data_IF_799413038093
#
_entry.id   IF_799413038093
#
_cell.length_a   1.000
_cell.length_b   1.000
_cell.length_c   1.000
_cell.angle_alpha   90.00
_cell.angle_beta   90.00
_cell.angle_gamma   90.00
#
_symmetry.space_group_name_H-M   'P 1'
#
loop_
_entity.id
_entity.type
_entity.pdbx_description
1 polymer ?
#
# COMPACT_ATOMS: atom_id res chain seq x y z
N UNK A 1 -30.68 0.73 -6.52
CA UNK A 1 -29.43 0.97 -5.76
C UNK A 1 -28.81 2.23 -6.43
N UNK A 2 -28.36 2.95 -5.22
CA UNK A 2 -27.65 4.52 -5.37
C UNK A 2 -26.18 4.35 -5.32
N UNK A 3 -25.56 4.77 -5.70
CA UNK A 3 -23.89 4.87 -5.36
C UNK A 3 -23.39 5.09 -4.22
N UNK A 4 -24.13 5.83 -3.15
CA UNK A 4 -24.30 5.57 -1.39
C UNK A 4 -24.09 4.47 -1.16
N UNK A 5 -25.37 3.50 -1.70
CA UNK A 5 -25.01 1.76 -1.31
C UNK A 5 -24.14 1.54 -1.67
N UNK A 6 -23.84 1.18 -3.18
CA UNK A 6 -22.45 0.77 -3.38
C UNK A 6 -20.81 0.73 -2.32
N UNK A 7 -20.90 2.32 -2.11
CA UNK A 7 -19.35 2.90 -1.20
C UNK A 7 -20.37 2.05 0.08
N UNK A 8 -21.37 2.30 0.66
CA UNK A 8 -21.56 1.37 2.13
C UNK A 8 -21.06 0.31 2.10
N UNK A 9 -21.87 -0.38 0.85
CA UNK A 9 -21.25 -1.77 0.69
C UNK A 9 -19.55 -2.51 0.74
N UNK A 10 -19.46 -1.39 -0.12
CA UNK A 10 -17.33 -1.55 -0.46
C UNK A 10 -16.68 -1.43 0.72
N UNK A 11 -17.49 -0.52 1.61
CA UNK A 11 -16.69 -0.24 3.09
C UNK A 11 -17.15 -1.05 3.64
N UNK A 12 -17.95 -2.16 3.75
CA UNK A 12 -18.49 -3.35 4.86
C UNK A 12 -17.47 -4.09 4.72
N UNK A 13 -16.74 -4.64 3.60
CA UNK A 13 -16.45 -5.50 3.09
C UNK A 13 -14.71 -5.23 3.92
N UNK A 14 -13.90 -3.85 4.40
CA UNK A 14 -12.78 -3.59 5.45
C UNK A 14 -13.38 -4.79 6.56
N UNK A 15 -14.75 -4.90 6.92
CA UNK A 15 -14.90 -5.13 8.22
C UNK A 15 -15.04 -6.65 8.32
N UNK A 16 -14.39 -7.44 6.98
CA UNK A 16 -14.05 -9.05 7.50
C UNK A 16 -12.85 -8.75 7.49
N UNK A 17 -12.51 -9.61 8.80
CA UNK A 17 -11.60 -10.31 9.44
C UNK A 17 -9.90 -10.45 8.35
N UNK A 18 -8.87 -9.57 8.93
CA UNK A 18 -7.62 -10.08 8.11
C UNK A 18 -7.78 -8.62 7.17
N UNK A 19 -8.97 -8.43 6.53
CA UNK A 19 -8.80 -6.74 5.30
C UNK A 19 -8.19 -6.17 5.83
N UNK A 20 -6.87 -5.31 5.24
CA UNK A 20 -5.96 -4.27 5.21
C UNK A 20 -6.45 -3.13 4.78
N UNK A 21 -7.01 -2.99 3.13
CA UNK A 21 -7.40 -2.98 2.28
C UNK A 21 -8.29 -3.03 1.36
N UNK A 22 -9.35 -2.24 1.04
CA UNK A 22 -10.39 -2.40 -0.34
C UNK A 22 -10.82 -1.34 -0.72
N UNK A 23 -10.38 -1.28 -2.35
CA UNK A 23 -10.23 -0.57 -3.18
C UNK A 23 -11.30 -0.72 -4.75
N UNK A 24 -12.47 -0.13 -5.04
CA UNK A 24 -12.76 -0.04 -6.19
C UNK A 24 -13.11 0.95 -7.23
N UNK A 25 -12.76 0.37 -8.52
CA UNK A 25 -12.69 1.85 -9.64
C UNK A 25 -12.72 0.87 -10.72
N UNK A 26 -13.49 1.86 -12.02
CA UNK A 26 -13.36 1.27 -13.41
C UNK A 26 -12.36 2.66 -13.92
N UNK A 27 -12.04 1.79 -14.40
CA UNK A 27 -10.79 2.62 -15.81
C UNK A 27 -9.74 3.31 -14.47
N UNK A 28 -10.24 4.59 -14.84
CA UNK A 28 -8.97 5.44 -13.79
C UNK A 28 -10.01 6.60 -12.94
N UNK A 29 -11.79 6.22 -13.04
CA UNK A 29 -12.12 6.23 -12.09
C UNK A 29 -12.66 5.26 -10.68
N UNK A 30 -11.65 6.44 -9.67
CA UNK A 30 -12.19 5.30 -8.27
C UNK A 30 -13.11 5.93 -7.54
N UNK A 31 -14.02 4.19 -7.46
CA UNK A 31 -15.43 4.93 -6.52
C UNK A 31 -15.26 4.62 -5.15
N UNK A 32 -14.66 3.68 -4.75
CA UNK A 32 -13.98 3.55 -3.14
C UNK A 32 -12.94 3.41 -3.06
N UNK A 33 -11.93 3.69 -2.07
CA UNK A 33 -10.76 3.89 -1.51
C UNK A 33 -10.52 3.86 -0.10
N UNK A 34 -9.83 2.41 0.32
CA UNK A 34 -9.65 2.47 1.73
C UNK A 34 -8.28 1.54 1.83
N UNK A 35 -7.03 2.41 1.74
CA UNK A 35 -5.83 1.85 1.94
C UNK A 35 -5.13 2.37 2.78
N UNK A 36 -3.95 1.14 3.10
CA UNK A 36 -3.37 1.53 4.61
C UNK A 36 -2.13 2.46 3.63
N UNK A 37 -2.37 3.04 2.42
CA UNK A 37 -1.14 3.86 1.87
C UNK A 37 -1.81 5.53 1.17
N UNK A 38 -0.62 5.58 1.26
CA UNK A 38 -0.88 7.31 0.30
C UNK A 38 -1.52 7.14 -0.94
N UNK A 39 -2.61 8.35 -1.16
CA UNK A 39 -2.96 7.98 -2.53
C UNK A 39 -2.15 7.97 -3.97
N UNK A 40 -1.34 7.99 -3.95
CA UNK A 40 0.00 8.31 -5.38
C UNK A 40 -0.06 7.01 -5.71
N UNK A 41 0.00 6.01 -4.12
CA UNK A 41 0.80 4.71 -4.34
C UNK A 41 -0.58 3.95 -4.58
N UNK A 42 -1.82 4.21 -4.59
CA UNK A 42 -2.93 4.07 -4.68
C UNK A 42 -3.44 4.17 -6.21
N UNK A 43 -3.12 5.12 -6.81
CA UNK A 43 -2.76 5.57 -8.13
C UNK A 43 -2.00 4.51 -8.92
N UNK A 44 -0.71 4.47 -8.56
CA UNK A 44 -0.01 3.50 -9.35
C UNK A 44 -0.24 2.00 -9.17
N UNK A 45 -1.00 1.93 -7.85
CA UNK A 45 -1.63 0.33 -8.04
C UNK A 45 -2.42 -0.11 -9.13
N UNK A 46 -3.32 1.25 -9.43
CA UNK A 46 -4.91 1.23 -10.34
C UNK A 46 -3.95 1.00 -11.70
N UNK A 47 -3.06 2.12 -12.16
CA UNK A 47 -2.33 2.06 -13.60
C UNK A 47 -1.53 0.73 -14.02
N UNK A 48 -1.01 -0.15 -12.51
CA UNK A 48 -0.23 -1.16 -12.89
C UNK A 48 -1.02 -2.15 -13.31
N UNK A 49 -2.31 -2.49 -12.40
CA UNK A 49 -2.99 -3.61 -12.33
C UNK A 49 -3.61 -3.23 -13.70
N UNK A 50 -4.23 -1.76 -13.91
CA UNK A 50 -4.93 -1.51 -15.76
C UNK A 50 -4.47 -2.23 -16.94
N UNK A 51 -2.98 -1.84 -16.57
CA UNK A 51 -2.09 -2.23 -17.75
C UNK A 51 -1.82 -3.81 -17.64
N UNK A 52 -1.65 -4.73 -16.48
CA UNK A 52 -1.87 -6.42 -16.25
C UNK A 52 -3.02 -6.79 -16.93
N UNK A 53 -4.25 -5.90 -16.64
CA UNK A 53 -5.70 -6.31 -17.63
C UNK A 53 -5.84 -6.05 -18.39
N UNK A 54 -5.10 -5.19 -19.33
CA UNK A 54 -5.18 -4.19 -20.56
C UNK A 54 -4.35 -5.58 -21.89
N UNK A 55 -3.40 -6.15 -21.04
CA UNK A 55 -2.84 -7.29 -21.77
C UNK A 55 -3.39 -8.77 -21.68
N UNK A 56 -4.35 -8.77 -21.14
CA UNK A 56 -5.34 -10.21 -21.20
C UNK A 56 -6.08 -9.88 -21.86
N UNK A 57 -6.70 -8.93 -22.38
CA UNK A 57 -8.02 -8.33 -23.12
C UNK A 57 -7.72 -8.72 -24.41
N UNK A 58 -6.52 -9.42 -24.56
CA UNK A 58 -6.11 -9.86 -26.22
C UNK A 58 -6.52 -11.26 -26.14
N UNK A 59 -6.47 -11.82 -25.15
CA UNK A 59 -6.92 -13.23 -24.79
C UNK A 59 -8.80 -13.57 -24.65
N UNK A 60 -8.91 -14.52 -25.53
CA UNK A 60 -10.92 -14.66 -25.11
C UNK A 60 -11.04 -15.60 -24.00
N UNK A 61 -10.26 -15.18 -23.08
CA UNK A 61 -10.38 -15.74 -21.56
C UNK A 61 -10.29 -14.57 -21.07
N UNK A 62 -11.43 -13.95 -20.35
CA UNK A 62 -12.06 -13.26 -19.33
C UNK A 62 -11.03 -13.21 -17.97
N UNK A 63 -9.95 -12.60 -17.22
CA UNK A 63 -9.90 -12.61 -15.77
C UNK A 63 -11.64 -11.88 -15.08
N UNK A 64 -11.29 -13.07 -14.47
CA UNK A 64 -12.26 -12.62 -13.58
C UNK A 64 -11.77 -12.67 -11.66
N UNK A 65 -10.84 -13.11 -11.66
CA UNK A 65 -9.97 -12.81 -10.03
C UNK A 65 -8.70 -13.38 -10.31
N UNK A 66 -7.96 -12.80 -9.33
CA UNK A 66 -6.30 -12.63 -9.74
C UNK A 66 -5.97 -12.90 -8.11
N UNK A 67 -5.36 -13.98 -7.71
CA UNK A 67 -5.04 -13.85 -6.42
C UNK A 67 -3.49 -14.06 -6.62
N UNK A 68 -2.57 -12.73 -5.82
CA UNK A 68 -1.24 -13.24 -5.62
C UNK A 68 -0.56 -13.03 -3.69
N UNK A 69 -0.11 -14.09 -4.03
CA UNK A 69 0.27 -13.85 -2.31
C UNK A 69 1.59 -13.53 -2.46
N UNK A 70 2.34 -13.25 -1.48
CA UNK A 70 3.62 -12.70 -0.76
C UNK A 70 3.30 -12.47 -0.01
N UNK A 71 5.17 -12.88 1.18
CA UNK A 71 5.49 -12.92 2.26
C UNK A 71 4.14 -12.39 3.53
N UNK A 72 4.01 -10.97 2.93
CA UNK A 72 3.14 -10.49 4.31
C UNK A 72 1.95 -10.18 4.10
N UNK A 73 1.59 -11.00 2.86
CA UNK A 73 -0.49 -11.02 2.65
C UNK A 73 -0.72 -11.14 1.19
N UNK A 74 -2.23 -11.38 0.93
CA UNK A 74 -2.46 -11.58 -0.33
C UNK A 74 -3.15 -10.48 -1.06
N UNK A 75 -2.95 -10.17 -2.50
CA UNK A 75 -3.44 -9.20 -3.20
C UNK A 75 -4.24 -9.59 -4.11
N UNK A 76 -5.92 -9.91 -3.51
CA UNK A 76 -6.77 -10.41 -4.14
C UNK A 76 -7.44 -9.20 -4.75
N UNK A 77 -8.10 -9.59 -6.47
CA UNK A 77 -8.62 -8.60 -7.45
C UNK A 77 -9.02 -9.48 -7.99
N UNK A 78 -11.09 -8.84 -7.65
CA UNK A 78 -12.52 -9.58 -8.56
C UNK A 78 -12.67 -8.29 -9.97
N UNK A 79 -12.61 -9.22 -10.97
CA UNK A 79 -12.89 -8.28 -12.00
C UNK A 79 -13.92 -8.67 -12.59
N UNK A 80 -15.19 -7.57 -13.06
CA UNK A 80 -16.30 -7.93 -13.42
C UNK A 80 -16.11 -6.71 -14.68
N UNK A 81 -15.66 -7.18 -15.79
CA UNK A 81 -15.82 -6.28 -16.92
C UNK A 81 -14.88 -5.62 -17.10
N UNK A 82 -14.98 -4.02 -16.83
CA UNK A 82 -13.90 -2.95 -16.65
C UNK A 82 -13.90 -2.39 -15.46
N UNK A 83 -14.49 -3.16 -14.13
CA UNK A 83 -14.86 -2.78 -12.76
C UNK A 83 -13.90 -3.50 -12.26
N UNK A 84 -12.86 -3.34 -11.53
CA UNK A 84 -12.00 -3.73 -10.60
C UNK A 84 -11.86 -3.66 -8.94
N UNK A 85 -12.52 -4.96 -8.42
CA UNK A 85 -12.53 -4.55 -6.57
C UNK A 85 -11.25 -5.23 -6.25
N UNK A 86 -10.56 -4.43 -5.06
CA UNK A 86 -8.82 -4.97 -4.71
C UNK A 86 -8.75 -5.20 -3.50
N UNK A 87 -8.51 -6.22 -2.77
CA UNK A 87 -8.35 -6.23 -1.58
C UNK A 87 -6.63 -6.67 -1.22
N UNK A 88 -6.53 -5.90 -0.25
CA UNK A 88 -5.33 -6.03 0.95
C UNK A 88 -5.38 -7.13 1.99
N UNK A 89 -5.46 -8.46 2.13
CA UNK A 89 -5.26 -9.23 2.47
C UNK A 89 -4.42 -9.65 3.37
N UNK A 90 -4.31 -10.00 4.90
CA UNK A 90 -3.40 -10.28 6.04
C UNK A 90 -2.84 -11.86 5.81
N UNK A 91 -2.02 -12.27 6.46
CA UNK A 91 -2.27 -13.84 6.57
C UNK A 91 -3.11 -14.31 7.30
N UNK A 92 -4.00 -14.03 7.92
CA UNK A 92 -5.10 -13.86 9.12
C UNK A 92 -6.39 -13.94 8.17
N UNK A 93 -6.22 -13.21 7.21
CA UNK A 93 -7.65 -12.94 6.22
C UNK A 93 -8.58 -14.59 5.54
N UNK A 94 -9.36 -15.11 5.35
CA UNK A 94 -9.63 -16.07 4.80
C UNK A 94 -10.44 -15.71 3.38
N UNK A 95 -9.58 -15.58 2.63
CA UNK A 95 -9.48 -15.10 1.62
C UNK A 95 -10.35 -15.27 0.09
N UNK A 96 -11.43 -16.78 0.86
CA UNK A 96 -12.56 -17.60 0.11
C UNK A 96 -13.83 -16.81 0.81
N UNK A 97 -13.77 -16.01 2.04
CA UNK A 97 -14.58 -15.44 2.42
C UNK A 97 -14.62 -13.66 1.53
N UNK A 98 -13.63 -13.70 1.78
CA UNK A 98 -13.82 -12.32 0.82
C UNK A 98 -14.03 -12.04 -0.47
N UNK A 99 -13.29 -13.23 -1.48
CA UNK A 99 -13.70 -13.33 -2.43
C UNK A 99 -15.20 -13.93 -2.88
N UNK A 100 -15.59 -14.43 -2.32
CA UNK A 100 -17.39 -15.04 -2.14
C UNK A 100 -18.08 -13.32 -1.97
N UNK A 101 -17.59 -12.96 -0.77
CA UNK A 101 -18.50 -11.34 -0.93
C UNK A 101 -18.41 -10.51 -1.88
N UNK A 102 -16.92 -10.09 -1.88
CA UNK A 102 -16.81 -9.77 -3.47
C UNK A 102 -17.77 -9.80 -4.60
N UNK A 103 -17.67 -11.06 -4.65
CA UNK A 103 -18.60 -11.83 -6.01
C UNK A 103 -19.99 -11.14 -6.18
N UNK A 104 -20.45 -11.55 -4.80
CA UNK A 104 -21.93 -11.04 -4.52
C UNK A 104 -22.08 -9.54 -4.77
N UNK A 105 -20.91 -8.86 -3.82
CA UNK A 105 -21.03 -7.52 -4.00
C UNK A 105 -21.20 -7.17 -5.40
N UNK A 106 -20.26 -7.50 -6.08
CA UNK A 106 -20.26 -7.23 -7.90
C UNK A 106 -21.57 -7.74 -8.52
N UNK A 107 -22.13 -8.33 -8.04
CA UNK A 107 -23.00 -8.98 -8.90
C UNK A 107 -24.61 -8.55 -8.53
N UNK A 108 -24.51 -8.05 -7.63
CA UNK A 108 -25.62 -7.25 -6.68
C UNK A 108 -26.02 -5.77 -7.25
N UNK A 109 -24.74 -5.37 -7.59
CA UNK A 109 -24.33 -3.81 -8.11
C UNK A 109 -24.20 -4.06 -9.39
N UNK A 110 -24.07 -5.62 -10.63
CA UNK A 110 -23.58 -5.03 -12.00
C UNK A 110 -23.86 -4.29 -12.92
N UNK A 111 -25.34 -3.53 -12.70
CA UNK A 111 -26.02 -2.58 -13.67
C UNK A 111 -25.79 -1.57 -13.24
N UNK A 112 -25.32 -0.94 -12.02
CA UNK A 112 -24.77 0.33 -11.42
C UNK A 112 -23.32 0.71 -11.95
N UNK A 113 -22.67 -0.78 -11.92
CA UNK A 113 -21.09 -0.43 -12.20
C UNK A 113 -20.88 -0.61 -13.44
N UNK A 114 -22.25 -1.12 -14.65
CA UNK A 114 -21.86 -0.88 -16.03
C UNK A 114 -22.00 0.35 -16.17
N UNK A 115 -22.90 1.33 -15.35
CA UNK A 115 -23.10 2.76 -15.87
C UNK A 115 -21.90 3.67 -15.61
N UNK A 116 -21.24 3.45 -14.26
CA UNK A 116 -19.99 4.56 -13.96
C UNK A 116 -19.19 4.86 -15.11
N UNK A 117 -18.75 5.88 -15.10
CA UNK A 117 -17.96 6.44 -16.06
C UNK A 117 -16.25 5.86 -15.48
N UNK A 118 -15.67 5.37 -16.96
CA UNK A 118 -14.19 5.61 -16.62
C UNK A 118 -13.07 6.30 -16.67
N UNK A 119 -13.45 7.36 -16.62
CA UNK A 119 -12.78 8.75 -16.67
C UNK A 119 -12.66 9.25 -15.57
N UNK A 120 -11.68 9.62 -14.88
CA UNK A 120 -11.84 10.53 -13.12
C UNK A 120 -12.79 11.71 -13.80
N UNK A 121 -13.84 12.04 -12.63
CA UNK A 121 -14.81 12.99 -12.92
C UNK A 121 -16.31 12.80 -12.93
N UNK A 122 -16.83 11.40 -13.37
CA UNK A 122 -18.38 11.86 -13.45
C UNK A 122 -18.84 11.31 -12.21
N UNK A 123 -18.95 10.91 -11.57
CA UNK A 123 -18.84 10.63 -9.75
C UNK A 123 -18.49 11.29 -8.71
N UNK A 124 -18.96 12.51 -8.30
CA UNK A 124 -19.51 13.01 -7.39
C UNK A 124 -20.74 14.18 -8.17
N UNK A 125 -21.82 13.66 -7.19
CA UNK A 125 -23.19 14.62 -7.42
C UNK A 125 -22.79 15.80 -6.61
N UNK A 126 -22.69 16.66 -6.96
CA UNK A 126 -22.55 18.32 -6.33
C UNK A 126 -24.00 18.18 -5.80
N UNK A 127 -24.18 17.76 -4.02
CA UNK A 127 -24.97 18.54 -4.18
C UNK A 127 -24.89 19.91 -3.97
N UNK A 128 -26.17 20.57 -4.02
CA UNK A 128 -26.03 21.91 -4.48
C UNK A 128 -25.98 23.09 -2.71
N UNK A 129 -25.80 22.33 -2.08
CA UNK A 129 -25.17 23.06 -0.85
C UNK A 129 -23.42 23.22 -0.66
N UNK A 130 -22.90 24.25 -1.48
CA UNK A 130 -21.67 23.87 -0.91
C UNK A 130 -20.83 23.68 0.26
N UNK A 131 -21.31 22.59 1.40
CA UNK A 131 -20.22 22.28 2.31
C UNK A 131 -19.81 20.99 2.15
N UNK A 132 -18.51 20.59 1.95
CA UNK A 132 -17.55 19.89 1.83
C UNK A 132 -18.14 19.29 3.11
N UNK A 133 -19.00 18.02 3.31
CA UNK A 133 -18.66 17.11 3.97
C UNK A 133 -16.86 16.59 3.74
N UNK A 134 -16.18 17.32 4.62
CA UNK A 134 -15.10 16.76 4.95
C UNK A 134 -15.19 15.77 6.21
N UNK A 135 -15.08 14.22 5.28
CA UNK A 135 -15.11 13.01 6.31
C UNK A 135 -14.15 13.42 7.07
N UNK A 136 -13.20 13.88 7.99
CA UNK A 136 -12.05 13.96 8.93
C UNK A 136 -12.62 13.27 9.33
N UNK A 137 -11.68 11.85 8.20
CA UNK A 137 -11.34 10.90 9.41
C UNK A 137 -10.44 10.96 10.60
N UNK A 138 -11.49 10.78 11.28
CA UNK A 138 -11.64 11.07 12.86
C UNK A 138 -10.42 10.09 13.32
N UNK A 139 -9.51 10.76 14.40
CA UNK A 139 -7.93 10.15 14.54
C UNK A 139 -8.20 8.73 15.39
N UNK A 140 -9.24 8.46 15.73
CA UNK A 140 -9.92 7.10 16.36
C UNK A 140 -10.04 6.11 15.26
N UNK A 141 -10.60 6.57 14.10
CA UNK A 141 -11.08 5.33 13.23
C UNK A 141 -9.56 4.88 12.59
N UNK A 142 -8.46 5.62 12.27
CA UNK A 142 -7.17 5.87 11.67
C UNK A 142 -6.27 4.71 12.75
N UNK A 143 -6.51 4.86 14.18
CA UNK A 143 -6.24 3.96 15.30
C UNK A 143 -6.51 2.76 15.29
N UNK A 144 -8.09 2.78 15.09
CA UNK A 144 -8.32 0.85 15.07
C UNK A 144 -8.20 0.57 13.40
N UNK A 145 -7.46 1.58 12.66
CA UNK A 145 -7.21 1.04 11.30
C UNK A 145 -5.72 0.54 11.69
N UNK A 146 -4.78 1.50 12.61
CA UNK A 146 -4.05 1.12 12.94
C UNK A 146 -3.29 -0.18 13.78
N UNK A 147 -4.60 -0.36 14.68
CA UNK A 147 -4.73 -1.30 15.58
C UNK A 147 -4.96 -3.13 14.79
N UNK A 148 -5.32 -2.95 14.36
CA UNK A 148 -6.34 -4.21 13.24
C UNK A 148 -5.00 -4.22 12.64
N UNK A 149 -3.98 -3.80 11.89
CA UNK A 149 -2.49 -3.84 11.00
C UNK A 149 -1.85 -3.85 12.02
N UNK A 150 -1.04 -5.38 12.57
CA UNK A 150 -0.12 -5.72 13.86
C UNK A 150 0.90 -5.46 12.15
N UNK A 151 1.95 -5.11 11.85
CA UNK A 151 2.50 -4.16 12.74
C UNK A 151 3.31 -3.32 11.93
N UNK A 152 3.36 -2.03 11.58
CA UNK A 152 4.27 -1.41 11.31
C UNK A 152 5.20 -0.99 9.73
N UNK A 153 4.54 -0.52 9.18
CA UNK A 153 5.22 -0.38 7.96
C UNK A 153 6.21 0.79 8.29
N UNK A 154 7.04 0.75 8.55
CA UNK A 154 8.26 1.42 9.03
C UNK A 154 8.61 2.48 7.84
N UNK A 155 9.03 3.70 7.91
CA UNK A 155 10.23 4.79 6.90
C UNK A 155 11.91 3.80 6.05
N UNK A 156 11.77 2.16 6.45
CA UNK A 156 13.07 1.75 6.11
C UNK A 156 13.05 2.17 4.77
N UNK A 157 12.18 2.12 3.76
CA UNK A 157 12.63 2.52 2.62
C UNK A 157 13.15 3.40 2.17
N UNK A 158 13.09 4.72 3.01
CA UNK A 158 13.66 6.44 2.93
C UNK A 158 14.85 5.96 3.06
N UNK A 159 15.10 5.52 4.67
CA UNK A 159 16.18 5.57 5.43
C UNK A 159 17.21 4.21 5.11
N UNK A 160 16.87 3.33 4.06
CA UNK A 160 17.82 2.80 3.15
C UNK A 160 18.34 3.40 1.96
N UNK A 161 17.14 4.18 1.64
CA UNK A 161 18.15 5.34 -0.12
C UNK A 161 18.89 6.44 0.63
N UNK A 162 18.84 7.36 1.96
CA UNK A 162 19.54 7.79 2.61
C UNK A 162 20.61 7.02 2.89
N UNK A 163 20.66 6.39 3.46
CA UNK A 163 22.23 5.37 4.02
C UNK A 163 22.73 5.07 2.38
N UNK A 164 22.25 4.75 1.40
CA UNK A 164 22.94 4.58 -0.30
C UNK A 164 23.09 5.58 -0.39
N UNK A 165 22.52 6.91 -0.35
CA UNK A 165 23.06 8.34 -0.74
C UNK A 165 24.21 8.78 -0.29
N UNK A 166 24.27 8.57 1.23
CA UNK A 166 25.55 8.97 1.85
C UNK A 166 26.43 8.09 1.88
N UNK A 167 26.35 6.70 1.51
CA UNK A 167 27.47 6.16 1.67
C UNK A 167 27.70 5.52 0.34
N UNK A 168 26.74 5.60 -0.70
CA UNK A 168 27.73 5.87 -2.14
C UNK A 168 28.36 6.80 -2.78
N UNK A 169 28.60 7.88 -1.36
CA UNK A 169 29.80 8.81 -2.03
C UNK A 169 30.96 8.12 -1.35
N UNK A 170 31.28 7.57 -0.48
CA UNK A 170 32.74 6.85 0.10
C UNK A 170 33.04 5.50 -0.05
N UNK A 171 31.50 4.59 -0.58
CA UNK A 171 32.22 3.33 -1.40
C UNK A 171 31.30 3.23 -2.15
N UNK A 172 31.65 2.49 -3.10
CA UNK A 172 30.53 2.33 -3.85
C UNK A 172 28.65 1.69 -3.94
N UNK A 173 28.46 2.12 -4.92
CA UNK A 173 26.54 1.58 -4.48
C UNK A 173 26.90 0.00 -4.11
N UNK A 174 27.50 -0.53 -4.80
CA UNK A 174 27.31 -1.94 -4.59
C UNK A 174 27.90 -2.61 -3.35
N UNK A 175 28.64 -2.14 -2.74
CA UNK A 175 29.35 -1.93 -1.70
C UNK A 175 28.65 -1.95 -0.44
N UNK A 176 27.89 -0.32 -0.48
CA UNK A 176 26.99 -0.38 0.43
C UNK A 176 25.32 -0.96 0.75
N UNK A 177 24.69 -1.18 -0.64
CA UNK A 177 24.26 -2.15 -0.62
C UNK A 177 24.16 -4.09 0.24
N UNK A 178 25.68 -4.45 -0.37
CA UNK A 178 26.25 -5.28 0.48
C UNK A 178 26.26 -5.18 1.48
N UNK A 179 26.88 -4.32 2.34
CA UNK A 179 27.21 -3.55 3.21
C UNK A 179 25.42 -3.57 4.45
N UNK A 180 24.74 -3.44 3.68
CA UNK A 180 23.48 -2.77 4.40
C UNK A 180 22.89 -4.59 4.47
N UNK A 181 22.75 -4.89 3.54
CA UNK A 181 22.58 -6.79 4.16
C UNK A 181 23.35 -7.82 4.71
N UNK A 182 24.25 -7.36 4.38
CA UNK A 182 25.09 -7.62 6.08
C UNK A 182 24.97 -7.56 7.20
N UNK A 183 24.70 -6.21 7.40
CA UNK A 183 24.35 -5.66 8.89
C UNK A 183 22.81 -6.31 8.67
N UNK A 184 22.01 -6.18 8.34
CA UNK A 184 20.99 -7.19 8.59
C UNK A 184 20.49 -8.42 9.15
N UNK A 185 21.34 -9.33 7.91
CA UNK A 185 22.21 -11.00 8.22
C UNK A 185 22.68 -10.35 9.96
N UNK A 186 23.79 -10.14 9.67
CA UNK A 186 24.48 -10.52 11.40
C UNK A 186 23.55 -9.62 12.44
N UNK A 187 22.35 -8.73 12.13
CA UNK A 187 21.67 -8.29 13.38
C UNK A 187 20.44 -9.34 13.47
N UNK A 188 19.97 -10.47 12.71
CA UNK A 188 19.39 -11.62 12.53
C UNK A 188 17.66 -10.92 12.44
N UNK A 189 17.68 -9.89 11.61
CA UNK A 189 16.86 -9.21 10.95
C UNK A 189 16.07 -9.72 9.58
N UNK A 190 15.15 -10.34 9.83
CA UNK A 190 14.20 -11.13 8.71
C UNK A 190 13.32 -10.13 7.69
N UNK A 191 12.91 -9.31 8.80
CA UNK A 191 12.17 -8.26 7.63
C UNK A 191 12.37 -6.82 8.44
N UNK A 192 13.33 -6.04 7.56
CA UNK A 192 13.37 -4.62 8.46
C UNK A 192 12.21 -3.77 7.69
N UNK A 193 11.21 -3.76 7.04
CA UNK A 193 9.87 -3.38 7.41
C UNK A 193 9.07 -3.36 8.65
N UNK A 194 9.52 -3.82 8.95
CA UNK A 194 8.66 -4.64 10.47
C UNK A 194 9.36 -3.52 11.56
N UNK A 195 10.29 -3.06 11.49
CA UNK A 195 11.36 -2.82 12.75
C UNK A 195 10.53 -1.48 13.40
N UNK A 196 10.26 -1.40 14.31
CA UNK A 196 10.26 -0.19 15.28
C UNK A 196 10.72 1.14 14.50
N UNK A 197 10.53 2.32 14.87
CA UNK A 197 11.59 3.54 14.20
C UNK A 197 12.77 3.70 14.82
N UNK A 198 13.11 3.42 16.84
CA UNK A 198 13.93 3.36 17.18
C UNK A 198 15.10 2.10 16.61
N UNK A 199 14.39 1.12 16.38
CA UNK A 199 15.43 0.28 15.93
C UNK A 199 15.68 0.13 14.15
N UNK A 200 15.26 0.90 13.49
CA UNK A 200 15.53 1.42 12.23
C UNK A 200 17.01 2.72 12.52
N UNK A 201 16.62 3.49 13.34
CA UNK A 201 17.42 4.35 13.55
C UNK A 201 19.23 3.89 14.30
N UNK A 202 18.81 2.61 15.04
CA UNK A 202 20.10 1.84 15.63
C UNK A 202 20.17 1.01 14.34
N UNK A 203 19.62 0.61 13.53
CA UNK A 203 19.91 -0.16 12.21
C UNK A 203 20.81 0.87 11.48
N UNK A 204 20.59 1.92 11.12
CA UNK A 204 21.40 2.60 9.90
C UNK A 204 22.54 3.53 10.95
N UNK A 205 22.40 3.61 11.86
CA UNK A 205 23.77 3.88 12.97
C UNK A 205 25.01 2.69 12.83
N UNK A 206 24.30 1.31 13.16
CA UNK A 206 25.21 0.60 12.88
C UNK A 206 25.59 -0.06 11.34
N UNK A 207 25.14 0.23 10.24
CA UNK A 207 25.69 0.70 9.02
C UNK A 207 27.12 0.75 8.57
N UNK A 208 26.64 2.34 9.80
CA UNK A 208 28.01 3.58 9.31
C UNK A 208 28.88 3.10 10.09
N UNK A 209 28.57 2.19 11.64
CA UNK A 209 29.92 1.96 12.45
C UNK A 209 30.70 0.81 11.82
N UNK A 210 29.86 0.12 10.63
CA UNK A 210 31.65 -0.40 9.72
C UNK A 210 32.40 0.64 9.39
N UNK A 211 32.44 1.20 9.09
CA UNK A 211 33.39 2.34 8.54
C UNK A 211 35.00 2.33 9.28
N UNK A 212 35.96 2.48 8.92
CA UNK A 212 36.72 2.29 9.54
C UNK A 212 37.41 3.57 10.15
N UNK A 213 37.11 4.27 9.36
CA UNK A 213 37.58 5.79 9.62
C UNK A 213 37.21 6.54 10.12
N UNK A 214 37.64 6.82 11.70
CA UNK A 214 36.89 7.41 12.82
C UNK A 214 35.97 9.24 12.64
N UNK A 215 37.26 9.85 11.78
CA UNK A 215 36.99 11.13 11.27
C UNK A 215 35.77 11.14 10.51
N UNK A 216 36.38 10.24 9.48
CA UNK A 216 34.52 10.28 7.99
C UNK A 216 32.95 9.78 8.94
N UNK A 217 33.27 8.76 9.48
CA UNK A 217 32.42 8.29 10.36
C UNK A 217 31.27 8.98 11.17
N UNK A 218 32.04 9.92 12.47
CA UNK A 218 31.23 10.83 12.78
C UNK A 218 30.73 12.15 11.81
N UNK A 219 31.29 12.38 10.54
CA UNK A 219 30.86 13.15 9.65
C UNK A 219 29.22 12.43 9.17
N UNK A 220 29.70 11.16 8.81
CA UNK A 220 28.84 10.57 8.03
C UNK A 220 27.29 10.27 9.02
N UNK A 221 27.61 10.32 10.47
CA UNK A 221 26.69 9.92 11.73
C UNK A 221 25.52 11.40 11.69
N UNK A 222 26.65 12.45 11.76
CA UNK A 222 25.82 13.90 11.76
C UNK A 222 25.35 14.33 10.31
N UNK A 223 25.48 13.78 9.70
CA UNK A 223 24.96 13.75 7.83
C UNK A 223 23.21 13.00 7.99
N UNK A 224 23.61 11.74 8.76
CA UNK A 224 22.69 10.51 9.22
C UNK A 224 21.59 11.10 10.09
N UNK A 225 21.56 11.73 11.02
CA UNK A 225 21.14 12.40 12.44
C UNK A 225 20.36 13.55 11.62
N UNK A 226 20.95 14.27 10.58
CA UNK A 226 20.02 15.09 9.90
C UNK A 226 19.16 15.15 8.88
N UNK A 227 19.23 14.16 8.27
CA UNK A 227 18.40 13.09 6.95
C UNK A 227 16.83 12.66 8.11
N UNK A 228 17.48 12.31 9.02
CA UNK A 228 16.55 11.48 9.72
C UNK A 228 15.62 12.24 10.54
N UNK A 229 15.75 13.05 10.71
CA UNK A 229 14.84 14.24 11.69
C UNK A 229 13.82 15.32 10.49
N UNK A 230 14.36 14.89 9.31
CA UNK A 230 13.29 15.30 7.90
C UNK A 230 12.62 14.52 7.85
N UNK A 231 12.51 13.23 8.07
CA UNK A 231 11.39 12.06 8.00
C UNK A 231 10.69 11.41 9.04
#
# INVERSE_FOLDING_TARGET
MTLNSLIAAVAALQRLDGVAGVMLFKGRNTVHRQMPFSEGRALDLTDTLGQMLDGYRQVRRKIRQIYLEFDAGVLLVMVLDETVLVFLLTGRADADLAASAATVLLNDHASLLAGLSIEPGASTPRNEDGIEELVVTSPRRLQEMTDKAEVVVNNWGQVRKVIEGILGKVMGRAQVANLIDRTLQDGGIADPYRLNPLQVRKLAVSVIEHIPNVSKRRQLLTELDSHLDDL
#
